data_IF_153781906451
#
_entry.id   IF_153781906451
#
_cell.length_a   1.000
_cell.length_b   1.000
_cell.length_c   1.000
_cell.angle_alpha   90.00
_cell.angle_beta   90.00
_cell.angle_gamma   90.00
#
_symmetry.space_group_name_H-M   'P 1'
#
loop_
_entity.id
_entity.type
_entity.pdbx_description
1 polymer ?
#
# COMPACT_ATOMS: atom_id res chain seq x y z
N UNK A 1 -10.01 24.25 -8.96
CA UNK A 1 -9.73 23.64 -7.48
C UNK A 1 -9.38 24.24 -6.44
N UNK A 2 -10.04 23.44 -5.32
CA UNK A 2 -10.26 24.67 -4.02
C UNK A 2 -8.57 24.29 -3.29
N UNK A 3 -8.60 25.71 -2.67
CA UNK A 3 -7.44 26.46 -2.25
C UNK A 3 -7.30 26.02 -0.68
N UNK A 4 -6.23 25.48 -0.23
CA UNK A 4 -5.78 25.16 1.38
C UNK A 4 -4.51 26.04 1.40
N UNK A 5 -4.34 27.21 2.21
CA UNK A 5 -3.44 27.53 3.45
C UNK A 5 -2.79 26.48 4.65
N UNK A 6 -1.47 26.49 4.59
CA UNK A 6 -0.85 25.39 5.49
C UNK A 6 0.23 26.16 5.52
N UNK A 7 0.55 26.66 7.15
CA UNK A 7 1.78 27.27 7.75
C UNK A 7 2.47 26.04 8.16
N UNK A 8 3.85 25.97 8.10
CA UNK A 8 4.63 25.22 8.48
C UNK A 8 6.05 26.20 9.06
N UNK A 9 6.60 25.66 9.88
CA UNK A 9 7.88 26.16 10.63
C UNK A 9 9.33 26.46 9.50
N UNK A 10 9.63 27.07 9.21
CA UNK A 10 10.94 27.78 8.31
C UNK A 10 11.26 26.55 8.12
N UNK A 11 12.09 25.15 8.82
CA UNK A 11 13.02 24.28 8.39
C UNK A 11 11.94 23.65 7.34
N UNK A 12 10.60 22.91 8.07
CA UNK A 12 9.80 22.58 6.89
C UNK A 12 9.83 22.91 6.07
N UNK A 13 9.49 24.74 5.67
CA UNK A 13 9.31 25.11 4.57
C UNK A 13 10.58 24.77 3.66
N UNK A 14 11.74 24.98 4.14
CA UNK A 14 12.81 24.51 3.19
C UNK A 14 13.28 23.37 3.08
N UNK A 15 13.24 22.44 3.55
CA UNK A 15 12.60 21.06 2.90
C UNK A 15 11.87 20.51 2.08
N UNK A 16 10.77 20.88 2.05
CA UNK A 16 9.41 20.61 1.33
C UNK A 16 9.80 21.33 -0.12
N UNK A 17 10.28 22.53 0.21
CA UNK A 17 10.54 23.61 -1.13
C UNK A 17 12.09 22.83 -2.03
N UNK A 18 12.86 22.24 -1.40
CA UNK A 18 14.09 21.13 -1.32
C UNK A 18 13.26 19.75 -2.61
N UNK A 19 11.98 19.33 -1.85
CA UNK A 19 11.73 18.09 -2.78
C UNK A 19 11.22 19.05 -4.02
N UNK A 20 10.72 19.90 -4.31
CA UNK A 20 10.22 20.52 -5.42
C UNK A 20 11.61 20.88 -6.19
N UNK A 21 12.89 20.94 -5.83
CA UNK A 21 14.04 21.54 -6.56
C UNK A 21 14.39 20.32 -7.29
N UNK A 22 13.87 18.70 -6.85
CA UNK A 22 14.53 17.35 -7.36
C UNK A 22 14.74 17.29 -8.77
N UNK A 23 13.31 18.37 -9.18
CA UNK A 23 12.51 17.86 -10.48
C UNK A 23 11.55 16.91 -10.94
N UNK A 24 11.25 16.10 -9.28
CA UNK A 24 9.89 15.13 -9.26
C UNK A 24 8.67 16.18 -9.33
N UNK A 25 9.05 17.54 -8.67
CA UNK A 25 7.39 17.76 -8.65
C UNK A 25 7.87 18.85 -9.43
N UNK A 26 6.71 19.99 -9.92
CA UNK A 26 6.64 21.31 -10.62
C UNK A 26 6.80 22.37 -9.41
N UNK A 27 6.01 21.42 -8.24
CA UNK A 27 5.78 23.01 -7.04
C UNK A 27 5.59 22.11 -5.58
N UNK A 28 5.67 22.78 -4.94
CA UNK A 28 4.98 22.36 -3.41
C UNK A 28 3.96 22.27 -3.10
N UNK A 29 3.07 22.39 -3.62
CA UNK A 29 1.58 22.11 -3.68
C UNK A 29 1.64 20.66 -4.42
N UNK A 30 2.27 20.41 -5.60
CA UNK A 30 2.19 18.70 -6.43
C UNK A 30 2.63 17.95 -5.09
N UNK A 31 4.38 18.19 -4.65
CA UNK A 31 4.21 17.70 -3.50
C UNK A 31 3.63 17.20 -2.38
N UNK A 32 3.20 18.34 -1.92
CA UNK A 32 1.87 18.05 -0.49
C UNK A 32 0.72 17.33 -1.20
N UNK A 33 0.27 17.53 -2.51
CA UNK A 33 -0.62 16.57 -3.05
C UNK A 33 -0.24 14.96 -2.99
N UNK A 34 0.62 14.68 -3.33
CA UNK A 34 1.38 13.41 -3.85
C UNK A 34 1.64 12.79 -1.82
N UNK A 35 1.89 13.63 -0.78
CA UNK A 35 1.94 12.85 0.52
C UNK A 35 0.21 12.51 0.94
N UNK A 36 -0.53 13.45 0.57
CA UNK A 36 -1.85 13.13 0.80
C UNK A 36 -2.04 11.84 0.18
N UNK A 37 -1.98 11.40 -1.28
CA UNK A 37 -2.06 10.18 -1.95
C UNK A 37 -1.48 9.11 -0.79
N UNK A 38 -0.19 9.43 -0.94
CA UNK A 38 0.44 8.45 0.03
C UNK A 38 0.22 7.84 1.03
N UNK A 39 -0.37 9.19 2.14
CA UNK A 39 -1.14 8.91 2.93
C UNK A 39 -2.38 8.13 3.09
N UNK A 40 -3.27 8.56 2.42
CA UNK A 40 -4.53 7.65 1.80
C UNK A 40 -4.71 6.15 1.64
N UNK A 41 -3.22 5.90 0.55
CA UNK A 41 -3.09 4.85 -0.14
C UNK A 41 -2.27 3.74 1.14
N UNK A 42 -1.49 4.43 2.13
CA UNK A 42 -1.27 3.73 3.09
C UNK A 42 -2.54 3.08 4.34
N UNK A 43 -3.19 4.00 4.56
CA UNK A 43 -4.61 3.98 5.09
C UNK A 43 -5.39 2.58 4.42
N UNK A 44 -5.48 2.56 3.36
CA UNK A 44 -6.08 1.18 2.51
C UNK A 44 -5.44 0.43 2.70
N UNK A 45 -4.11 0.23 2.62
CA UNK A 45 -3.53 -0.51 2.74
C UNK A 45 -3.43 -1.36 4.11
N UNK A 46 -3.37 -0.89 5.40
CA UNK A 46 -3.37 -1.17 6.37
C UNK A 46 -4.49 -1.71 6.69
N UNK A 47 -5.82 -1.07 6.40
CA UNK A 47 -7.47 -1.86 6.16
C UNK A 47 -7.22 -3.04 5.67
N UNK A 48 -6.87 -3.00 4.51
CA UNK A 48 -6.84 -4.43 3.16
C UNK A 48 -6.18 -4.99 4.55
N UNK A 49 -4.77 -4.94 4.95
CA UNK A 49 -3.99 -6.31 5.43
C UNK A 49 -5.04 -6.45 6.98
N UNK A 50 -6.02 -5.70 7.86
CA UNK A 50 -6.33 -5.82 8.85
C UNK A 50 -7.67 -6.70 8.54
N UNK A 51 -8.03 -6.51 7.32
CA UNK A 51 -9.10 -7.44 7.06
C UNK A 51 -8.93 -8.82 6.77
N UNK A 52 -8.08 -9.11 5.47
CA UNK A 52 -7.47 -10.76 5.86
C UNK A 52 -7.05 -11.49 7.15
N UNK A 53 -6.16 -10.20 7.90
CA UNK A 53 -5.80 -10.77 9.37
C UNK A 53 -6.96 -10.82 10.37
N UNK A 54 -7.83 -10.56 10.09
CA UNK A 54 -9.59 -10.85 10.74
C UNK A 54 -10.27 -11.93 10.33
N UNK A 55 -10.00 -12.21 8.75
CA UNK A 55 -10.78 -12.96 7.94
C UNK A 55 -9.86 -14.51 8.52
N UNK A 56 -8.69 -14.78 8.16
CA UNK A 56 -7.95 -15.36 8.83
C UNK A 56 -7.74 -15.97 9.93
N UNK A 57 -8.75 -15.52 11.18
CA UNK A 57 -8.53 -15.55 12.35
C UNK A 57 -9.92 -15.98 12.76
N UNK A 58 -10.96 -15.79 12.15
CA UNK A 58 -12.02 -16.47 11.89
C UNK A 58 -12.39 -17.43 11.09
N UNK A 59 -11.41 -17.63 10.55
CA UNK A 59 -11.69 -18.97 9.32
C UNK A 59 -11.28 -19.85 10.25
N UNK A 60 -10.62 -19.68 11.88
CA UNK A 60 -10.30 -21.00 12.74
C UNK A 60 -8.44 -22.01 12.29
N UNK A 61 -8.11 -22.96 13.02
CA UNK A 61 -7.04 -23.24 12.88
C UNK A 61 -7.30 -24.05 11.83
N UNK A 62 -6.26 -23.87 10.75
CA UNK A 62 -5.95 -25.07 9.36
C UNK A 62 -5.37 -26.35 10.33
N UNK A 63 -5.96 -27.18 9.62
CA UNK A 63 -5.43 -29.03 9.86
C UNK A 63 -4.65 -29.46 8.94
N UNK A 64 -3.84 -28.93 7.59
CA UNK A 64 -3.62 -29.21 7.07
C UNK A 64 -2.01 -29.28 7.14
N UNK A 65 -1.41 -30.43 7.12
CA UNK A 65 0.16 -30.43 7.44
C UNK A 65 0.80 -29.24 5.45
N UNK A 66 2.02 -28.81 6.30
CA UNK A 66 2.95 -28.39 5.45
C UNK A 66 2.95 -29.19 3.67
N UNK A 67 3.24 -30.53 4.25
CA UNK A 67 3.31 -31.14 3.02
C UNK A 67 1.85 -31.39 1.40
N UNK A 68 1.06 -31.43 2.78
CA UNK A 68 -0.37 -31.44 1.98
C UNK A 68 -0.48 -30.07 1.27
N UNK A 69 -0.46 -29.06 2.31
CA UNK A 69 -0.10 -27.55 1.48
C UNK A 69 0.67 -27.64 -0.20
N UNK A 70 1.62 -28.01 -0.11
CA UNK A 70 2.14 -27.61 -1.52
C UNK A 70 2.45 -28.93 -2.36
N UNK A 71 1.41 -29.98 -2.02
CA UNK A 71 1.20 -30.93 -2.87
C UNK A 71 -0.30 -30.24 -3.24
N UNK A 72 -1.20 -29.48 -3.06
CA UNK A 72 -2.19 -28.94 -3.44
C UNK A 72 -1.88 -28.00 -4.35
N UNK A 73 -0.40 -27.03 -3.59
CA UNK A 73 -0.25 -25.71 -4.95
C UNK A 73 -0.05 -26.19 -5.99
N UNK A 74 1.31 -27.51 -6.09
CA UNK A 74 1.25 -28.15 -7.32
C UNK A 74 0.50 -28.28 -8.23
N UNK A 75 -0.73 -29.16 -7.90
CA UNK A 75 -1.28 -29.89 -8.64
C UNK A 75 -2.59 -28.93 -8.68
N UNK A 76 -3.05 -27.51 -8.29
CA UNK A 76 -3.69 -25.50 -9.09
C UNK A 76 -2.46 -25.81 -10.11
N UNK A 77 -1.50 -25.50 -9.86
CA UNK A 77 -0.64 -24.85 -11.53
C UNK A 77 -0.56 -25.55 -12.15
N UNK A 78 -0.31 -26.82 -11.69
CA UNK A 78 -0.65 -28.04 -13.10
C UNK A 78 -2.13 -27.68 -13.79
N UNK A 79 -2.87 -27.26 -13.12
CA UNK A 79 -4.12 -27.55 -13.52
C UNK A 79 -4.61 -26.22 -14.30
N UNK A 80 -3.90 -25.39 -14.22
CA UNK A 80 -3.73 -23.60 -14.45
C UNK A 80 -3.19 -23.83 -15.85
N UNK A 81 -2.11 -25.08 -15.65
CA UNK A 81 -1.48 -24.43 -17.28
C UNK A 81 -2.05 -25.53 -18.10
N UNK A 82 -3.40 -26.92 -17.87
CA UNK A 82 -3.46 -27.24 -19.23
C UNK A 82 -4.65 -26.93 -19.30
N UNK A 83 -5.46 -25.66 -18.91
CA UNK A 83 -6.22 -24.59 -18.95
C UNK A 83 -6.61 -23.69 -20.09
N UNK A 84 -4.92 -23.53 -20.31
CA UNK A 84 -4.75 -22.62 -21.05
C UNK A 84 -4.09 -23.89 -22.84
#
# INVERSE_FOLDING_TARGET
>A
MATMNVSLPHPMKEWVEAQAKTGRYSNVSDYVRDLIRKDQMRGDKIAAMQRFVDDGLQSGKGTRSRDDLFAIAIANAEKSLKRN
#
